data_IF_381505113981
#
_entry.id   IF_381505113981
#
_cell.length_a   1.000
_cell.length_b   1.000
_cell.length_c   1.000
_cell.angle_alpha   90.00
_cell.angle_beta   90.00
_cell.angle_gamma   90.00
#
_symmetry.space_group_name_H-M   'P 1'
#
loop_
_entity.id
_entity.type
_entity.pdbx_description
1 polymer ?
#
# COMPACT_ATOMS: atom_id res chain seq x y z
N UNK A 1 -31.62 -56.15 18.36
CA UNK A 1 -30.49 -54.76 18.85
C UNK A 1 -30.75 -53.50 18.78
N UNK A 2 -31.29 -52.81 19.45
CA UNK A 2 -31.17 -51.47 19.43
C UNK A 2 -30.45 -50.59 20.06
N UNK A 3 -29.04 -50.36 19.49
CA UNK A 3 -28.41 -49.17 20.31
C UNK A 3 -28.75 -48.27 19.87
N UNK A 4 -29.06 -47.41 20.93
CA UNK A 4 -28.90 -46.19 21.33
C UNK A 4 -27.88 -45.15 21.47
N UNK A 5 -28.11 -44.06 20.33
CA UNK A 5 -26.75 -43.46 20.40
C UNK A 5 -26.64 -42.54 20.97
N UNK A 6 -26.33 -42.79 22.47
CA UNK A 6 -25.97 -41.75 23.57
C UNK A 6 -24.45 -40.62 23.37
N UNK A 7 -25.05 -40.23 22.22
CA UNK A 7 -23.43 -38.98 22.60
C UNK A 7 -24.66 -37.44 21.63
N UNK A 8 -24.71 -36.36 22.37
CA UNK A 8 -24.60 -35.24 21.90
C UNK A 8 -24.91 -34.09 22.73
N UNK A 9 -25.34 -34.79 24.21
CA UNK A 9 -25.47 -33.42 24.32
C UNK A 9 -25.26 -32.32 25.64
N UNK A 10 -23.90 -33.31 25.84
CA UNK A 10 -22.48 -32.39 27.18
C UNK A 10 -22.02 -31.57 26.19
N UNK A 11 -21.48 -31.84 25.47
CA UNK A 11 -20.46 -30.80 24.17
C UNK A 11 -20.81 -29.86 24.34
N UNK A 12 -22.19 -30.08 23.07
CA UNK A 12 -23.36 -28.85 22.90
C UNK A 12 -23.50 -27.67 24.16
N UNK A 13 -23.51 -28.28 25.58
CA UNK A 13 -23.75 -27.53 26.11
C UNK A 13 -22.52 -26.70 26.76
N UNK A 14 -20.81 -27.45 26.89
CA UNK A 14 -19.90 -26.94 27.14
C UNK A 14 -19.37 -25.65 25.85
N UNK A 15 -19.71 -26.14 24.45
CA UNK A 15 -19.71 -25.05 23.69
C UNK A 15 -20.60 -23.89 23.54
N UNK A 16 -21.89 -24.27 24.15
CA UNK A 16 -22.94 -23.18 24.63
C UNK A 16 -22.07 -21.96 25.79
N UNK A 17 -21.85 -22.75 27.02
CA UNK A 17 -21.47 -21.98 28.10
C UNK A 17 -20.02 -21.61 27.83
N UNK A 18 -19.33 -22.18 26.68
CA UNK A 18 -17.95 -21.04 26.22
C UNK A 18 -18.41 -19.91 25.15
N UNK A 19 -19.32 -20.21 24.55
CA UNK A 19 -19.92 -18.93 23.59
C UNK A 19 -20.67 -18.04 24.38
N UNK A 20 -20.69 -18.31 25.82
CA UNK A 20 -21.35 -17.16 26.47
C UNK A 20 -20.32 -16.67 27.42
N UNK A 21 -19.92 -17.32 27.86
CA UNK A 21 -18.45 -17.06 28.53
C UNK A 21 -17.65 -15.52 27.88
N UNK A 22 -17.58 -16.43 26.24
CA UNK A 22 -16.59 -15.38 25.37
C UNK A 22 -17.42 -14.06 24.94
N UNK A 23 -18.93 -13.99 24.61
CA UNK A 23 -19.90 -13.15 24.96
C UNK A 23 -19.91 -11.69 25.68
N UNK A 24 -20.06 -13.09 26.85
CA UNK A 24 -19.97 -12.11 28.24
C UNK A 24 -18.87 -10.99 28.27
N UNK A 25 -17.63 -11.74 28.13
CA UNK A 25 -16.17 -11.27 28.22
C UNK A 25 -15.68 -10.14 27.01
N UNK A 26 -16.92 -10.15 26.03
CA UNK A 26 -16.42 -9.81 24.24
C UNK A 26 -16.94 -8.25 24.87
N UNK A 27 -17.46 -7.23 25.54
CA UNK A 27 -17.57 -5.88 25.57
C UNK A 27 -16.28 -5.00 25.82
N UNK A 28 -15.42 -5.69 26.83
CA UNK A 28 -14.22 -4.95 27.45
C UNK A 28 -13.15 -4.34 25.96
N UNK A 29 -13.06 -4.94 25.17
CA UNK A 29 -11.63 -4.91 23.98
C UNK A 29 -12.44 -3.95 23.00
N UNK A 30 -13.67 -3.69 23.19
CA UNK A 30 -14.37 -2.23 22.14
C UNK A 30 -14.11 -0.77 23.41
N UNK A 31 -13.26 0.18 23.27
CA UNK A 31 -13.65 1.13 23.47
C UNK A 31 -14.59 1.96 23.06
N UNK A 32 -15.47 1.46 24.08
CA UNK A 32 -16.90 2.55 22.93
C UNK A 32 -16.68 3.67 22.81
N UNK A 33 -16.79 4.02 21.27
CA UNK A 33 -16.39 5.78 21.18
C UNK A 33 -17.17 6.26 21.76
N UNK A 34 -18.40 6.23 22.01
CA UNK A 34 -18.92 7.43 22.61
C UNK A 34 -18.82 7.30 24.50
N UNK A 35 -17.68 7.12 24.86
CA UNK A 35 -17.20 7.00 26.48
C UNK A 35 -16.72 8.19 26.34
N UNK A 36 -16.50 9.35 27.29
CA UNK A 36 -16.02 10.42 27.74
C UNK A 36 -14.77 10.05 28.06
N UNK A 37 -13.43 10.36 27.55
CA UNK A 37 -12.13 10.26 28.41
C UNK A 37 -11.60 11.06 30.22
N UNK A 38 -12.73 11.73 30.30
CA UNK A 38 -12.55 12.68 31.24
C UNK A 38 -13.51 12.03 32.71
N UNK A 39 -14.98 11.81 32.45
CA UNK A 39 -15.44 11.79 33.69
C UNK A 39 -15.79 9.93 33.31
N UNK A 40 -15.94 9.08 32.00
CA UNK A 40 -16.44 7.87 31.73
C UNK A 40 -17.84 7.41 31.61
N UNK A 41 -18.33 8.63 31.57
CA UNK A 41 -19.64 8.77 30.76
C UNK A 41 -20.06 8.18 29.29
N UNK A 42 -21.16 7.54 29.48
CA UNK A 42 -21.35 7.17 28.25
C UNK A 42 -22.32 8.04 27.73
N UNK A 43 -22.13 8.25 26.60
CA UNK A 43 -23.02 9.37 25.41
C UNK A 43 -23.61 8.93 24.71
N UNK A 44 -24.45 9.45 23.58
CA UNK A 44 -24.81 9.01 22.79
C UNK A 44 -23.95 8.91 21.19
N UNK A 45 -23.94 7.45 20.49
CA UNK A 45 -23.24 7.61 19.60
C UNK A 45 -23.13 8.69 18.88
N UNK A 46 -23.86 9.79 18.45
CA UNK A 46 -24.23 10.86 17.43
C UNK A 46 -23.77 12.59 18.18
N UNK A 47 -23.06 12.23 19.59
CA UNK A 47 -22.93 13.28 20.46
C UNK A 47 -21.88 13.77 20.20
N UNK A 48 -21.25 15.07 20.30
CA UNK A 48 -20.89 15.79 19.51
C UNK A 48 -19.66 15.73 21.35
N UNK A 49 -20.53 16.50 22.58
CA UNK A 49 -19.41 16.41 23.41
C UNK A 49 -20.42 15.95 24.52
N UNK A 50 -19.37 15.69 25.67
CA UNK A 50 -19.94 14.90 27.05
C UNK A 50 -21.19 15.24 27.69
N UNK A 51 -21.95 14.82 27.62
CA UNK A 51 -23.90 14.66 28.22
C UNK A 51 -23.43 16.05 29.75
N UNK A 52 -21.85 15.38 30.30
CA UNK A 52 -21.62 15.41 32.03
C UNK A 52 -20.82 16.12 32.15
N UNK A 53 -19.43 16.30 31.56
CA UNK A 53 -18.64 17.69 31.57
C UNK A 53 -18.50 18.59 30.06
N UNK A 54 -19.00 18.25 29.26
CA UNK A 54 -19.18 19.35 27.98
C UNK A 54 -17.74 18.61 27.22
N UNK A 55 -16.90 17.71 27.29
CA UNK A 55 -15.46 17.56 26.77
C UNK A 55 -15.90 16.88 25.32
N UNK A 56 -15.23 17.59 24.48
CA UNK A 56 -15.60 16.45 22.95
C UNK A 56 -14.83 15.48 23.03
N UNK A 57 -16.42 14.36 22.73
CA UNK A 57 -16.07 13.06 22.52
C UNK A 57 -15.14 12.84 21.31
N UNK A 58 -14.60 13.71 20.35
CA UNK A 58 -13.94 13.11 18.86
C UNK A 58 -13.92 14.06 18.42
N UNK A 59 -12.34 14.93 18.99
CA UNK A 59 -11.74 16.04 18.12
C UNK A 59 -10.91 15.39 17.35
N UNK A 60 -11.16 16.16 15.92
CA UNK A 60 -9.90 15.93 14.94
C UNK A 60 -8.90 16.98 15.61
N UNK A 61 -7.58 16.60 15.60
CA UNK A 61 -6.07 16.80 16.03
C UNK A 61 -5.35 18.07 14.59
N UNK A 62 -5.89 17.29 13.76
CA UNK A 62 -5.53 18.28 12.28
C UNK A 62 -6.36 19.55 12.19
N UNK A 63 -7.68 20.22 12.40
CA UNK A 63 -7.76 20.99 11.76
C UNK A 63 -9.03 21.43 13.32
N UNK A 64 -8.87 21.03 14.56
CA UNK A 64 -9.61 20.97 15.38
C UNK A 64 -11.42 20.77 15.76
N UNK A 65 -11.47 20.92 14.17
CA UNK A 65 -13.50 20.24 14.18
C UNK A 65 -13.69 19.45 15.43
N UNK A 66 -14.96 19.35 16.00
CA UNK A 66 -15.31 18.57 16.67
C UNK A 66 -16.40 17.45 15.59
N UNK A 67 -16.46 16.02 15.99
CA UNK A 67 -17.01 15.45 15.59
C UNK A 67 -18.19 14.26 16.31
N UNK A 68 -19.08 14.29 15.99
CA UNK A 68 -20.08 13.11 16.42
C UNK A 68 -19.12 11.85 16.64
N UNK A 69 -19.22 11.06 18.13
CA UNK A 69 -18.10 10.15 19.05
C UNK A 69 -18.43 8.73 18.09
N UNK A 70 -19.98 8.71 16.73
CA UNK A 70 -19.72 7.42 15.72
C UNK A 70 -18.56 7.81 14.62
N UNK A 71 -18.23 8.91 14.45
CA UNK A 71 -17.39 9.40 13.01
C UNK A 71 -16.20 8.80 13.28
N UNK A 72 -15.65 7.88 12.12
CA UNK A 72 -15.01 7.54 11.34
C UNK A 72 -13.85 8.52 10.42
N UNK A 73 -14.21 9.74 10.07
CA UNK A 73 -13.53 10.61 9.70
C UNK A 73 -14.01 11.84 9.82
N UNK A 74 -13.22 13.08 9.88
CA UNK A 74 -13.14 14.60 10.06
C UNK A 74 -14.27 15.05 8.89
N UNK A 75 -15.48 15.97 9.54
CA UNK A 75 -16.02 16.39 8.56
C UNK A 75 -15.97 17.62 7.68
N UNK A 76 -14.50 17.87 8.79
CA UNK A 76 -13.99 19.44 7.98
C UNK A 76 -12.63 18.48 6.76
N UNK A 77 -11.92 18.46 7.20
CA UNK A 77 -10.57 17.86 6.64
C UNK A 77 -10.48 15.85 5.95
N UNK A 78 -11.60 15.30 6.79
CA UNK A 78 -11.45 13.86 5.96
C UNK A 78 -10.69 13.52 6.71
N UNK A 79 -9.48 13.67 7.53
CA UNK A 79 -8.82 13.32 8.45
C UNK A 79 -9.17 11.81 9.18
N UNK A 80 -8.62 10.59 9.64
CA UNK A 80 -9.22 9.16 9.96
C UNK A 80 -9.20 9.68 11.85
N UNK A 81 -10.01 10.32 12.34
CA UNK A 81 -10.84 10.07 13.41
C UNK A 81 -9.73 9.11 14.78
N UNK A 82 -9.86 7.63 13.98
CA UNK A 82 -9.07 6.76 14.92
C UNK A 82 -8.01 6.98 15.64
N UNK A 83 -7.10 7.33 15.18
CA UNK A 83 -5.53 7.61 15.63
C UNK A 83 -5.76 8.84 16.65
N UNK A 84 -6.52 10.07 16.34
CA UNK A 84 -6.48 11.07 17.04
C UNK A 84 -7.47 10.84 18.25
N UNK A 85 -8.09 9.79 18.68
CA UNK A 85 -8.98 9.12 19.36
C UNK A 85 -8.02 9.02 20.57
N UNK A 86 -6.81 8.18 20.13
CA UNK A 86 -5.65 7.79 20.79
C UNK A 86 -5.25 9.03 21.05
N UNK A 87 -4.58 9.66 20.00
CA UNK A 87 -3.55 10.31 20.44
C UNK A 87 -4.06 11.94 21.07
N UNK A 88 -5.07 11.77 20.97
CA UNK A 88 -6.01 13.07 22.51
C UNK A 88 -6.03 12.33 23.71
N UNK A 89 -5.72 10.98 23.86
CA UNK A 89 -6.13 10.73 25.28
C UNK A 89 -4.30 10.95 26.02
N UNK A 90 -3.32 11.41 25.24
CA UNK A 90 -2.29 11.79 25.35
C UNK A 90 -1.57 13.11 25.51
N UNK A 91 -1.20 13.90 26.60
CA UNK A 91 -0.92 15.09 27.07
C UNK A 91 -0.36 16.11 26.19
N UNK A 92 -0.80 16.95 25.23
CA UNK A 92 -0.20 17.51 23.99
C UNK A 92 1.15 18.16 24.22
N UNK A 93 1.62 18.62 25.21
CA UNK A 93 3.21 18.24 25.46
C UNK A 93 4.27 17.22 25.20
N UNK A 94 3.21 15.83 25.81
CA UNK A 94 3.95 14.45 26.12
C UNK A 94 4.01 14.33 24.11
N UNK A 95 2.62 14.68 23.56
CA UNK A 95 2.55 13.99 22.11
C UNK A 95 3.96 15.10 21.05
N UNK A 96 4.37 16.50 21.65
CA UNK A 96 5.43 17.11 20.87
C UNK A 96 6.51 16.94 21.36
N UNK A 97 6.71 16.61 22.41
CA UNK A 97 8.15 16.27 22.64
C UNK A 97 8.90 14.27 22.16
N UNK A 98 7.28 13.60 22.18
CA UNK A 98 7.71 12.30 21.56
C UNK A 98 7.31 12.40 20.35
N UNK A 99 6.80 13.93 19.66
CA UNK A 99 6.37 13.69 18.24
C UNK A 99 5.73 12.59 17.40
N UNK A 100 4.76 12.25 18.76
CA UNK A 100 3.41 11.44 18.39
C UNK A 100 2.89 11.75 17.43
N UNK A 101 2.44 10.57 15.98
CA UNK A 101 2.29 10.58 14.95
C UNK A 101 2.72 12.22 13.90
N UNK A 102 3.80 12.22 14.48
CA UNK A 102 4.67 13.33 13.36
C UNK A 102 5.57 12.48 12.87
N UNK A 103 6.01 11.41 12.75
CA UNK A 103 6.98 10.85 11.61
C UNK A 103 6.25 10.86 10.46
N UNK A 104 7.29 10.85 9.04
CA UNK A 104 7.12 11.04 8.08
C UNK A 104 6.09 9.45 7.61
N UNK A 105 6.52 8.23 8.00
CA UNK A 105 5.43 7.44 7.63
C UNK A 105 4.39 7.52 8.26
N UNK A 106 3.97 8.21 9.54
CA UNK A 106 2.70 8.52 10.37
C UNK A 106 1.74 9.19 9.45
N UNK A 107 2.41 10.20 8.71
CA UNK A 107 1.61 10.97 7.63
C UNK A 107 1.20 10.45 6.45
N UNK A 108 2.21 10.05 5.93
CA UNK A 108 1.78 9.01 4.74
C UNK A 108 0.59 8.13 4.81
N UNK A 109 0.65 7.29 6.09
CA UNK A 109 -0.25 6.58 6.22
C UNK A 109 -1.79 6.75 6.86
N UNK A 110 -1.94 8.58 6.99
CA UNK A 110 -3.10 8.99 7.27
C UNK A 110 -3.70 9.33 6.24
N UNK A 111 -2.66 9.96 5.45
CA UNK A 111 -2.84 10.49 4.11
C UNK A 111 -3.66 9.14 2.99
N UNK A 112 -3.13 8.15 3.16
CA UNK A 112 -3.80 7.17 2.30
C UNK A 112 -4.87 6.19 3.23
N UNK A 113 -5.63 6.57 4.43
CA UNK A 113 -6.81 6.57 5.20
C UNK A 113 -7.70 7.17 4.33
N UNK A 114 -6.90 8.42 4.30
CA UNK A 114 -8.16 9.57 4.16
C UNK A 114 -8.65 9.51 2.52
N UNK A 115 -7.42 9.09 1.47
CA UNK A 115 -7.45 9.27 0.48
C UNK A 115 -8.60 8.01 0.09
N UNK A 116 -8.41 6.51 0.88
CA UNK A 116 -8.96 5.21 0.43
C UNK A 116 -10.89 5.81 1.35
N UNK A 117 -11.05 6.76 1.88
CA UNK A 117 -12.21 7.20 2.52
C UNK A 117 -12.92 8.12 1.20
N UNK A 118 -12.09 8.79 0.77
CA UNK A 118 -12.80 9.94 -0.08
C UNK A 118 -12.59 8.97 -1.56
N UNK A 119 -12.03 8.28 -1.97
CA UNK A 119 -12.46 7.12 -3.17
C UNK A 119 -13.87 6.81 -3.15
N UNK A 120 -14.28 6.13 -2.00
CA UNK A 120 -15.49 5.77 -1.24
C UNK A 120 -17.00 6.71 -1.62
N UNK A 121 -16.35 7.87 -0.82
CA UNK A 121 -17.43 9.03 -0.88
C UNK A 121 -17.64 10.25 -2.52
N UNK A 122 -16.37 10.19 -2.78
CA UNK A 122 -15.88 11.06 -4.14
C UNK A 122 -15.62 10.26 -5.12
N UNK A 123 -16.48 9.37 -6.25
CA UNK A 123 -16.16 8.30 -6.92
C UNK A 123 -15.49 9.47 -8.24
N UNK A 124 -16.07 10.52 -8.50
CA UNK A 124 -15.98 11.47 -9.32
C UNK A 124 -14.41 11.83 -9.22
N UNK A 125 -13.80 11.98 -8.29
CA UNK A 125 -12.63 11.96 -7.75
C UNK A 125 -11.17 11.26 -8.26
N UNK A 126 -11.62 9.59 -8.56
CA UNK A 126 -10.89 8.89 -8.29
C UNK A 126 -9.85 8.99 -9.35
N UNK A 127 -9.69 9.23 -10.21
CA UNK A 127 -8.40 9.35 -11.34
C UNK A 127 -7.70 10.31 -10.53
N UNK A 128 -7.53 11.53 -9.76
CA UNK A 128 -6.66 12.47 -9.13
C UNK A 128 -6.38 11.80 -7.89
N UNK A 129 -7.26 10.96 -7.24
CA UNK A 129 -6.81 10.08 -5.72
C UNK A 129 -6.12 8.69 -6.31
N UNK A 130 -6.77 7.94 -7.09
CA UNK A 130 -5.48 7.15 -7.37
C UNK A 130 -4.46 7.47 -7.38
N UNK A 131 -3.79 8.06 -8.39
CA UNK A 131 -2.81 8.41 -8.72
C UNK A 131 -2.11 9.17 -7.60
N UNK A 132 -2.25 10.21 -6.66
CA UNK A 132 -2.20 10.51 -5.82
C UNK A 132 -1.83 9.33 -4.88
N UNK A 133 -2.13 8.44 -4.52
CA UNK A 133 -2.15 7.36 -3.61
C UNK A 133 -1.04 6.44 -4.18
N UNK A 134 -0.72 6.39 -5.87
CA UNK A 134 -0.04 5.43 -6.60
C UNK A 134 1.42 5.94 -6.28
N UNK A 135 1.76 7.60 -6.48
CA UNK A 135 2.42 8.75 -5.39
C UNK A 135 3.38 8.04 -4.25
N UNK A 136 2.29 8.01 -3.05
CA UNK A 136 2.55 8.24 -1.39
C UNK A 136 2.94 6.66 -1.66
N UNK A 137 2.65 5.91 -2.01
CA UNK A 137 2.90 3.93 -2.41
C UNK A 137 4.59 3.98 -2.58
N UNK A 138 5.09 5.13 -3.68
CA UNK A 138 6.12 4.96 -4.20
C UNK A 138 7.23 5.82 -2.90
N UNK A 139 6.78 6.90 -2.35
CA UNK A 139 7.61 7.31 -1.33
C UNK A 139 7.70 6.35 -0.17
N UNK A 140 6.69 5.29 0.29
CA UNK A 140 7.07 4.15 1.10
C UNK A 140 7.34 3.27 0.72
N UNK A 141 8.22 3.25 -0.70
CA UNK A 141 8.38 2.15 -0.82
C UNK A 141 8.02 0.48 -1.00
N UNK A 142 6.67 0.42 -0.87
CA UNK A 142 5.65 -0.25 -1.19
C UNK A 142 5.82 -0.88 -2.95
N UNK A 143 6.52 -1.54 -2.95
CA UNK A 143 6.74 -1.84 -4.61
C UNK A 143 5.39 -2.39 -5.38
N UNK A 144 5.19 -3.43 -4.10
CA UNK A 144 3.86 -4.46 -4.29
C UNK A 144 2.54 -3.50 -4.54
N UNK A 145 2.50 -2.70 -3.61
CA UNK A 145 1.09 -2.38 -3.54
C UNK A 145 1.05 -0.78 -4.66
N UNK A 146 2.17 -0.23 -4.60
CA UNK A 146 2.66 0.75 -5.65
C UNK A 146 2.09 0.57 -7.23
N UNK A 147 2.98 -1.13 -7.67
CA UNK A 147 2.31 -1.44 -8.47
C UNK A 147 1.00 -1.52 -8.83
N UNK A 148 0.38 -2.63 -8.09
CA UNK A 148 -1.39 -2.95 -8.05
C UNK A 148 -1.98 -1.35 -8.49
N UNK A 149 -1.95 -0.30 -7.52
CA UNK A 149 -1.88 0.79 -7.23
C UNK A 149 -1.92 1.77 -8.97
N UNK A 150 -0.78 1.37 -9.85
CA UNK A 150 -0.87 2.11 -11.04
C UNK A 150 -1.72 1.45 -12.23
N UNK A 151 -1.73 -0.47 -11.83
CA UNK A 151 -2.39 -1.50 -12.77
C UNK A 151 -3.41 -0.80 -12.60
N UNK A 152 -4.65 -0.55 -11.49
CA UNK A 152 -5.86 -0.02 -10.92
C UNK A 152 -6.43 1.30 -11.67
N UNK A 153 -5.06 2.34 -12.08
CA UNK A 153 -5.24 3.25 -12.73
C UNK A 153 -5.16 3.37 -14.16
N UNK A 154 -4.30 2.83 -14.43
CA UNK A 154 -4.33 2.36 -15.94
C UNK A 154 -5.10 1.21 -16.72
N UNK A 155 -5.85 0.47 -15.74
CA UNK A 155 -7.77 0.16 -15.91
C UNK A 155 -8.21 0.84 -15.68
N UNK A 156 -8.80 2.21 -14.92
CA UNK A 156 -10.15 2.95 -14.73
C UNK A 156 -9.87 3.62 -15.55
N UNK A 157 -8.22 4.27 -15.85
CA UNK A 157 -8.30 5.20 -16.83
C UNK A 157 -7.48 5.42 -17.98
N UNK A 158 -8.35 4.39 -18.96
CA UNK A 158 -7.05 3.99 -20.32
C UNK A 158 -6.79 5.17 -20.87
N UNK A 159 -7.92 6.39 -20.96
CA UNK A 159 -7.72 7.70 -21.94
C UNK A 159 -7.21 8.45 -21.02
N UNK A 160 -6.23 8.40 -19.92
CA UNK A 160 -6.01 9.56 -18.65
C UNK A 160 -4.86 10.21 -19.83
N UNK A 161 -4.44 11.44 -19.60
CA UNK A 161 -3.27 12.13 -19.98
C UNK A 161 -1.84 11.78 -19.30
N UNK A 162 -2.44 11.21 -18.13
CA UNK A 162 -1.24 10.65 -17.18
C UNK A 162 -0.69 9.17 -17.35
N UNK A 163 -1.50 8.77 -18.63
CA UNK A 163 -1.34 7.19 -18.46
C UNK A 163 0.32 6.80 -18.81
N UNK A 164 0.76 7.57 -20.01
CA UNK A 164 2.13 7.46 -19.81
C UNK A 164 3.49 7.33 -18.73
N UNK A 165 3.02 8.30 -17.90
CA UNK A 165 3.86 8.69 -16.90
C UNK A 165 3.19 7.32 -16.07
N UNK A 166 1.58 7.01 -15.78
CA UNK A 166 1.67 5.83 -14.92
C UNK A 166 2.19 4.58 -15.57
N UNK A 167 2.11 4.35 -16.93
CA UNK A 167 3.17 3.14 -17.41
C UNK A 167 4.63 3.26 -17.02
N UNK A 168 5.54 4.65 -17.06
CA UNK A 168 6.42 4.56 -16.47
C UNK A 168 6.66 4.40 -14.83
N UNK A 169 5.92 4.66 -13.95
CA UNK A 169 5.87 4.24 -12.64
C UNK A 169 5.39 2.79 -12.28
N UNK A 170 4.55 2.26 -12.77
CA UNK A 170 4.24 1.08 -13.08
C UNK A 170 5.67 0.32 -13.33
N UNK A 171 6.38 -0.03 -14.45
CA UNK A 171 7.34 -0.59 -15.08
C UNK A 171 8.33 -0.10 -14.11
N UNK A 172 8.56 0.81 -13.43
CA UNK A 172 9.67 0.99 -12.16
C UNK A 172 9.38 0.72 -11.07
N UNK A 173 7.94 0.43 -10.54
CA UNK A 173 7.56 0.25 -9.43
C UNK A 173 7.79 -1.55 -9.47
N UNK A 174 6.86 -2.54 -10.98
CA UNK A 174 6.89 -3.61 -10.87
C UNK A 174 8.50 -4.28 -10.72
N UNK A 175 9.86 -3.27 -11.68
CA UNK A 175 11.41 -4.04 -11.48
C UNK A 175 11.46 -4.29 -10.09
N UNK A 176 11.41 -2.51 -9.18
CA UNK A 176 11.19 -2.68 -8.01
C UNK A 176 10.94 -3.70 -7.07
N UNK A 177 9.89 -4.22 -7.30
CA UNK A 177 9.28 -5.35 -6.55
C UNK A 177 9.59 -6.52 -7.03
N UNK A 178 10.35 -6.93 -8.78
CA UNK A 178 11.16 -7.69 -8.84
C UNK A 178 12.24 -8.29 -8.32
N UNK A 179 12.97 -7.11 -7.78
CA UNK A 179 14.43 -7.14 -6.84
C UNK A 179 14.23 -7.74 -5.86
N UNK A 180 12.91 -7.52 -4.83
CA UNK A 180 12.78 -8.18 -4.15
C UNK A 180 12.60 -9.83 -3.99
N UNK A 181 11.64 -9.97 -5.28
CA UNK A 181 11.82 -11.40 -5.87
C UNK A 181 12.78 -12.05 -5.68
N UNK A 182 13.76 -11.99 -6.59
CA UNK A 182 15.15 -12.44 -6.73
C UNK A 182 16.32 -12.38 -5.58
N UNK A 183 15.88 -11.22 -4.85
CA UNK A 183 16.71 -11.53 -3.95
C UNK A 183 16.24 -12.64 -2.63
N UNK A 184 14.60 -12.90 -2.41
CA UNK A 184 14.58 -14.35 -2.09
C UNK A 184 14.50 -15.55 -3.13
N UNK A 185 15.30 -15.42 -3.66
CA UNK A 185 15.48 -16.50 -4.93
C UNK A 185 14.22 -16.85 -5.85
N UNK A 186 12.92 -16.49 -5.90
CA UNK A 186 11.78 -16.43 -6.18
C UNK A 186 11.62 -15.76 -7.65
N UNK A 187 13.03 -16.69 -8.34
CA UNK A 187 13.34 -16.26 -9.73
C UNK A 187 12.21 -16.10 -10.89
N UNK A 188 11.08 -17.10 -10.32
CA UNK A 188 9.76 -16.92 -11.59
C UNK A 188 9.04 -16.01 -11.47
N UNK A 189 8.83 -15.58 -9.93
CA UNK A 189 7.96 -14.29 -9.59
C UNK A 189 8.66 -13.13 -10.06
N UNK A 190 10.11 -12.86 -9.95
CA UNK A 190 10.79 -11.92 -10.69
C UNK A 190 10.36 -11.68 -12.15
N UNK A 191 10.95 -13.02 -12.91
CA UNK A 191 10.84 -13.00 -14.31
C UNK A 191 9.32 -12.26 -14.56
N UNK A 192 8.35 -12.85 -13.87
CA UNK A 192 6.57 -12.22 -14.40
C UNK A 192 6.60 -10.47 -14.04
N UNK A 193 7.09 -10.18 -13.10
CA UNK A 193 7.06 -9.08 -12.69
C UNK A 193 7.94 -7.67 -13.70
N UNK A 194 9.07 -8.66 -14.28
CA UNK A 194 10.11 -8.23 -15.12
C UNK A 194 9.69 -7.63 -16.46
N UNK A 195 9.00 -8.43 -17.05
CA UNK A 195 8.47 -9.05 -18.49
C UNK A 195 7.29 -8.10 -18.55
N UNK A 196 6.24 -7.86 -17.24
CA UNK A 196 5.27 -6.26 -17.84
C UNK A 196 5.78 -5.53 -17.41
N UNK A 197 6.80 -5.26 -16.39
CA UNK A 197 7.63 -4.45 -16.34
C UNK A 197 8.41 -3.48 -17.53
N UNK A 198 9.08 -4.24 -19.08
CA UNK A 198 9.10 -3.78 -19.45
C UNK A 198 8.26 -3.70 -20.96
N UNK A 199 7.35 -4.66 -20.94
CA UNK A 199 5.74 -4.18 -21.58
C UNK A 199 4.91 -2.98 -21.20
N UNK A 200 5.04 -2.76 -19.53
CA UNK A 200 4.78 -0.96 -19.34
C UNK A 200 5.27 -0.21 -19.78
N UNK A 201 6.64 -0.38 -19.97
CA UNK A 201 7.35 0.51 -20.01
C UNK A 201 8.65 0.20 -21.47
N UNK A 202 8.94 -0.10 -22.31
CA UNK A 202 9.63 -0.47 -23.47
C UNK A 202 11.31 0.12 -23.17
N UNK A 203 10.99 1.45 -22.60
CA UNK A 203 12.28 2.37 -22.76
C UNK A 203 12.86 2.59 -21.00
N UNK A 204 12.35 1.31 -20.69
CA UNK A 204 13.06 1.45 -18.96
C UNK A 204 14.57 0.48 -19.32
N UNK A 205 15.87 1.12 -19.23
CA UNK A 205 16.40 -0.10 -19.33
C UNK A 205 17.06 -0.66 -18.22
N UNK A 206 16.40 -0.49 -16.88
CA UNK A 206 16.50 -1.43 -15.74
C UNK A 206 16.03 -2.37 -16.06
N UNK A 207 14.84 -2.53 -16.23
CA UNK A 207 13.86 -3.75 -16.67
C UNK A 207 14.15 -4.42 -17.08
N UNK A 208 14.97 -3.84 -18.19
CA UNK A 208 15.31 -4.91 -19.20
C UNK A 208 16.89 -5.86 -18.82
N UNK A 209 17.77 -4.82 -18.15
CA UNK A 209 18.86 -4.86 -17.36
C UNK A 209 18.71 -6.24 -16.53
N UNK A 210 17.51 -6.24 -15.48
CA UNK A 210 17.45 -6.95 -14.50
C UNK A 210 16.68 -8.33 -15.26
N UNK A 211 15.93 -8.35 -16.18
CA UNK A 211 15.06 -9.68 -16.96
C UNK A 211 16.50 -10.19 -17.59
N UNK A 212 17.53 -9.39 -18.62
CA UNK A 212 18.46 -9.97 -19.05
C UNK A 212 18.92 -10.86 -18.16
N UNK A 213 19.65 -10.17 -16.63
CA UNK A 213 20.70 -10.50 -15.43
C UNK A 213 19.79 -12.11 -15.04
N UNK A 214 17.97 -12.18 -14.96
CA UNK A 214 17.72 -13.23 -14.32
C UNK A 214 17.76 -14.40 -15.50
N UNK A 215 17.59 -14.67 -16.79
CA UNK A 215 17.69 -14.77 -17.65
C UNK A 215 19.13 -15.62 -17.99
N UNK A 216 20.07 -15.03 -18.07
CA UNK A 216 21.37 -15.23 -17.90
C UNK A 216 21.65 -16.50 -16.85
N UNK A 217 21.72 -15.74 -15.39
CA UNK A 217 21.66 -16.52 -14.53
C UNK A 217 20.93 -18.02 -14.44
N UNK A 218 19.85 -18.15 -14.98
CA UNK A 218 19.10 -19.47 -15.43
C UNK A 218 19.66 -19.99 -16.75
N UNK A 219 20.43 -19.88 -17.36
CA UNK A 219 20.90 -20.31 -18.33
C UNK A 219 20.53 -19.98 -19.93
N UNK A 220 19.36 -19.03 -20.13
CA UNK A 220 18.60 -18.96 -21.04
C UNK A 220 19.51 -17.83 -21.36
N UNK A 221 20.43 -17.90 -22.09
CA UNK A 221 21.45 -17.26 -22.63
C UNK A 221 21.38 -16.38 -24.41
N UNK A 222 20.12 -16.33 -24.71
CA UNK A 222 19.77 -15.72 -26.38
C UNK A 222 18.94 -15.16 -25.68
N UNK A 223 18.04 -15.18 -24.57
CA UNK A 223 16.71 -14.08 -24.50
C UNK A 223 17.40 -13.06 -23.79
N UNK A 224 18.51 -13.91 -22.79
CA UNK A 224 19.38 -12.77 -22.13
C UNK A 224 19.98 -11.43 -22.84
N UNK A 225 20.14 -12.67 -24.18
CA UNK A 225 21.42 -11.26 -24.93
C UNK A 225 20.08 -10.32 -25.96
N UNK A 226 19.02 -10.95 -25.68
CA UNK A 226 18.26 -9.91 -26.77
C UNK A 226 17.13 -8.43 -25.17
N UNK A 227 17.04 -9.14 -24.15
CA UNK A 227 17.04 -8.09 -22.90
C UNK A 227 18.16 -7.36 -22.99
N UNK A 228 19.34 -7.66 -22.77
CA UNK A 228 20.41 -6.97 -23.05
C UNK A 228 20.59 -5.76 -24.03
N UNK A 229 19.95 -6.64 -24.84
CA UNK A 229 20.38 -5.43 -26.23
C UNK A 229 18.78 -4.19 -26.53
N UNK A 230 17.63 -5.03 -25.89
CA UNK A 230 16.64 -3.74 -25.42
C UNK A 230 17.27 -2.82 -24.19
N UNK A 231 18.05 -3.31 -23.43
CA UNK A 231 18.21 -2.41 -22.47
C UNK A 231 19.05 -1.15 -22.84
N UNK A 232 20.60 -1.96 -23.71
CA UNK A 232 21.40 -1.02 -24.72
C UNK A 232 20.55 0.10 -25.38
N UNK A 233 19.52 -0.28 -26.36
CA UNK A 233 18.59 0.10 -27.02
C UNK A 233 18.05 1.60 -26.55
N UNK A 234 17.54 1.24 -25.44
CA UNK A 234 17.13 2.59 -24.58
C UNK A 234 18.30 3.30 -24.14
N UNK A 235 18.78 2.76 -23.56
CA UNK A 235 20.40 3.27 -23.07
C UNK A 235 21.45 3.26 -23.84
N UNK A 236 21.97 3.48 -25.11
CA UNK A 236 23.09 4.00 -25.52
C UNK A 236 24.38 3.94 -25.06
N UNK A 237 25.34 2.96 -24.86
CA UNK A 237 26.78 3.27 -24.24
C UNK A 237 26.56 2.67 -22.87
N UNK A 238 25.42 1.68 -22.26
CA UNK A 238 25.50 1.54 -21.16
C UNK A 238 26.45 0.27 -20.72
N UNK A 239 27.25 0.92 -20.24
CA UNK A 239 28.47 -0.39 -19.66
C UNK A 239 27.86 -1.70 -19.47
N UNK A 240 26.99 -1.89 -18.38
CA UNK A 240 26.61 -2.94 -17.62
C UNK A 240 25.85 -3.85 -18.87
N UNK A 241 24.90 -3.53 -19.54
CA UNK A 241 24.58 -4.28 -20.70
C UNK A 241 25.64 -4.65 -21.57
N UNK A 242 26.57 -3.26 -22.20
CA UNK A 242 27.67 -3.89 -22.89
C UNK A 242 28.74 -4.90 -22.92
N UNK A 243 28.86 -5.01 -20.98
CA UNK A 243 29.88 -6.45 -21.34
C UNK A 243 29.17 -7.43 -20.95
N UNK A 244 27.98 -7.90 -20.71
CA UNK A 244 27.27 -8.92 -20.58
C UNK A 244 26.76 -8.98 -21.89
N UNK A 245 26.87 -8.35 -22.70
CA UNK A 245 26.50 -8.70 -24.55
C UNK A 245 27.89 -9.31 -25.29
N UNK A 246 28.64 -8.61 -24.40
CA UNK A 246 30.03 -9.24 -24.73
C UNK A 246 30.34 -10.60 -24.62
N UNK A 247 29.92 -10.54 -23.15
CA UNK A 247 30.36 -12.21 -22.68
C UNK A 247 29.02 -13.41 -22.96
N UNK A 248 28.35 -12.93 -23.69
CA UNK A 248 26.92 -13.27 -24.36
C UNK A 248 27.79 -13.84 -25.74
N UNK A 249 28.69 -13.38 -26.61
CA UNK A 249 28.99 -12.95 -27.85
C UNK A 249 27.98 -12.52 -28.74
N UNK A 250 27.52 -11.62 -28.38
CA UNK A 250 26.13 -10.61 -28.90
C UNK A 250 27.18 -9.50 -29.49
N UNK A 251 26.53 -9.46 -31.08
CA UNK A 251 27.17 -8.37 -31.52
C UNK A 251 26.70 -6.74 -31.03
N UNK A 252 27.49 -5.81 -30.41
CA UNK A 252 26.87 -4.81 -30.32
C UNK A 252 27.07 -3.73 -31.20
N UNK A 253 25.95 -2.90 -32.50
CA UNK A 253 25.96 -2.21 -33.32
C UNK A 253 26.68 -1.02 -33.00
N UNK A 254 27.44 -0.29 -33.62
CA UNK A 254 28.15 0.90 -33.18
C UNK A 254 27.24 1.81 -32.93
N UNK A 255 26.32 2.27 -33.43
CA UNK A 255 25.40 3.49 -33.12
C UNK A 255 25.06 3.01 -31.10
N UNK A 256 24.97 2.00 -30.88
CA UNK A 256 24.79 1.79 -29.46
C UNK A 256 25.86 1.77 -28.78
N UNK A 257 27.16 1.45 -29.12
CA UNK A 257 28.64 1.58 -28.21
C UNK A 257 28.78 3.09 -27.50
N UNK A 258 28.44 4.00 -27.70
CA UNK A 258 28.28 5.39 -27.42
C UNK A 258 27.06 6.11 -26.84
N UNK A 259 27.42 6.78 -25.48
CA UNK A 259 25.88 7.65 -25.30
C UNK A 259 25.26 8.47 -26.25
N UNK A 260 24.52 8.15 -26.14
CA UNK A 260 23.82 9.65 -27.18
C UNK A 260 24.06 11.14 -27.22
N UNK A 261 24.50 11.47 -27.95
CA UNK A 261 25.05 13.26 -27.69
C UNK A 261 23.93 14.30 -27.62
N UNK A 262 23.86 14.91 -26.29
CA UNK A 262 22.73 15.26 -26.03
C UNK A 262 22.61 16.68 -27.42
#
# INVERSE_FOLDING_TARGET
MTTTVRFKLSRLKILLAVLLLVVAIAPQAFAQRNVCNECHAINQPDTIRCKDCLTPLNKCLDCETENPANRDFCSKCNAPLAEMRVLGTIDEKTREDLKLGQSERAILDKELMKIAYLLEKKPEQAEKLIYQRSKLLTKMEFHAREAESWREFLQKFPDSKKKSAAKAYLSEALRKWAYLFYQQKELDSALTMLKEATESNPRNPEAWSWLARIQFETGNRKEAGESYMKALEARPGDKVAMHFLRQLRVDIPDRLRKPKQK
#
